data_IF_586021720506
#
_entry.id   IF_586021720506
#
_cell.length_a   1.000
_cell.length_b   1.000
_cell.length_c   1.000
_cell.angle_alpha   90.00
_cell.angle_beta   90.00
_cell.angle_gamma   90.00
#
_symmetry.space_group_name_H-M   'P 1'
#
loop_
_entity.id
_entity.type
_entity.pdbx_description
1 polymer ?
#
# COMPACT_ATOMS: atom_id res chain seq x y z
N UNK A 1 -21.95 -16.80 -21.58
CA UNK A 1 -20.81 -16.11 -21.47
C UNK A 1 -20.77 -15.13 -20.42
N UNK A 2 -20.28 -15.39 -18.86
CA UNK A 2 -20.13 -14.05 -18.41
C UNK A 2 -18.35 -14.22 -18.09
N UNK A 3 -17.91 -13.13 -19.07
CA UNK A 3 -16.31 -12.79 -18.71
C UNK A 3 -17.24 -11.28 -17.41
N UNK A 4 -16.78 -11.92 -16.38
CA UNK A 4 -17.02 -10.94 -15.06
C UNK A 4 -15.98 -9.99 -15.55
N UNK A 5 -15.94 -9.01 -16.19
CA UNK A 5 -14.70 -7.95 -16.13
C UNK A 5 -15.39 -7.31 -14.95
N UNK A 6 -14.28 -7.87 -13.94
CA UNK A 6 -13.82 -6.98 -12.59
C UNK A 6 -12.75 -5.67 -13.58
N UNK A 7 -13.42 -5.17 -13.90
CA UNK A 7 -12.81 -3.58 -14.06
C UNK A 7 -13.06 -3.17 -12.50
N UNK A 8 -11.98 -3.34 -11.90
CA UNK A 8 -12.03 -3.13 -10.18
C UNK A 8 -11.64 -1.92 -10.68
N UNK A 9 -12.87 -0.92 -9.59
CA UNK A 9 -13.15 0.01 -10.00
C UNK A 9 -11.82 0.85 -8.55
N UNK A 10 -10.35 0.60 -8.80
CA UNK A 10 -9.49 1.44 -7.97
C UNK A 10 -9.21 2.97 -8.19
N UNK A 11 -9.89 3.43 -9.36
CA UNK A 11 -9.57 4.85 -9.40
C UNK A 11 -10.48 5.51 -8.67
N UNK A 12 -11.78 4.94 -7.37
CA UNK A 12 -12.30 5.63 -7.00
C UNK A 12 -12.15 5.80 -5.65
N UNK A 13 -11.01 5.45 -5.06
CA UNK A 13 -10.51 5.48 -3.59
C UNK A 13 -9.35 6.68 -3.54
N UNK A 14 -10.00 8.36 -3.74
CA UNK A 14 -9.03 9.31 -3.15
C UNK A 14 -8.15 8.91 -2.08
N UNK A 15 -8.84 8.34 -0.71
CA UNK A 15 -8.07 8.26 0.05
C UNK A 15 -7.25 7.26 0.59
N UNK A 16 -6.90 6.76 -0.81
CA UNK A 16 -5.89 5.35 -0.25
C UNK A 16 -4.49 5.34 -1.77
N UNK A 17 -3.81 5.20 -0.66
CA UNK A 17 -2.18 5.76 -1.37
C UNK A 17 -1.66 4.01 -1.24
N UNK A 18 -1.26 3.55 -2.90
CA UNK A 18 -0.86 1.83 -3.12
C UNK A 18 0.94 2.27 -3.01
N UNK A 19 1.81 1.73 -2.41
CA UNK A 19 2.82 1.96 -2.11
C UNK A 19 3.30 0.17 -2.58
N UNK A 20 4.54 0.39 -3.13
CA UNK A 20 4.87 -1.58 -3.41
C UNK A 20 6.20 -1.52 -2.84
N UNK A 21 6.89 -2.07 -1.91
CA UNK A 21 7.99 -2.88 -1.62
C UNK A 21 8.69 -4.16 -2.75
N UNK A 22 9.78 -2.92 -3.22
CA UNK A 22 10.96 -4.16 -3.58
C UNK A 22 12.16 -4.15 -3.42
N UNK A 23 12.44 -5.45 -3.73
CA UNK A 23 13.79 -5.31 -2.90
C UNK A 23 14.36 -6.29 -3.93
N UNK A 24 15.97 -6.00 -5.34
CA UNK A 24 16.36 -6.46 -5.66
C UNK A 24 15.36 -5.93 -7.23
N UNK A 25 14.60 -5.03 -7.08
CA UNK A 25 13.59 -4.63 -8.28
C UNK A 25 12.79 -5.49 -8.84
N UNK A 26 12.80 -6.67 -7.37
CA UNK A 26 11.23 -7.16 -7.36
C UNK A 26 10.39 -6.92 -5.88
N UNK A 27 9.13 -6.97 -6.81
CA UNK A 27 8.07 -6.34 -5.70
C UNK A 27 7.69 -7.85 -5.07
N UNK A 28 7.66 -7.20 -2.98
CA UNK A 28 7.92 -8.04 -1.99
C UNK A 28 6.39 -8.15 -1.28
N UNK A 29 5.84 -6.90 -1.41
CA UNK A 29 4.49 -6.43 -0.67
C UNK A 29 3.77 -5.15 -1.27
N UNK A 30 2.62 -5.07 -0.96
CA UNK A 30 1.78 -4.23 -1.49
C UNK A 30 0.81 -3.45 -0.54
N UNK A 31 1.51 -2.10 -0.07
CA UNK A 31 1.03 -1.67 0.72
C UNK A 31 0.34 -0.55 0.43
N UNK A 32 -0.89 -0.42 1.49
CA UNK A 32 -2.33 0.35 1.33
C UNK A 32 -2.08 1.27 2.60
N UNK A 33 -2.16 2.45 2.21
CA UNK A 33 -2.05 3.52 3.19
C UNK A 33 -3.16 4.72 3.10
N UNK A 34 -4.08 4.82 4.21
CA UNK A 34 -5.51 5.71 4.11
C UNK A 34 -4.46 6.91 4.46
N UNK A 35 -4.89 7.84 3.49
CA UNK A 35 -4.42 8.95 3.14
C UNK A 35 -5.31 10.38 4.42
N UNK A 36 -6.40 10.03 4.63
CA UNK A 36 -7.51 10.17 5.57
C UNK A 36 -7.11 10.35 7.21
N UNK A 37 -6.39 8.88 7.43
CA UNK A 37 -6.61 8.35 8.53
C UNK A 37 -4.70 8.22 8.78
N UNK A 38 -3.84 8.33 7.65
CA UNK A 38 -2.38 9.11 7.47
C UNK A 38 -2.61 7.31 8.83
N UNK A 39 -2.76 6.37 7.83
CA UNK A 39 -2.20 4.71 8.26
C UNK A 39 -1.85 4.12 7.50
N UNK A 40 -1.11 2.48 7.50
CA UNK A 40 -1.21 1.45 7.13
C UNK A 40 -2.45 0.81 7.17
N UNK A 41 -3.34 0.25 6.50
CA UNK A 41 -4.60 -0.16 6.21
C UNK A 41 -3.95 -1.67 6.26
N UNK A 42 -3.29 -2.07 4.87
CA UNK A 42 -2.75 -3.33 4.48
C UNK A 42 -1.91 -3.30 4.07
N UNK A 43 -1.03 -4.78 4.38
CA UNK A 43 0.66 -4.96 3.89
C UNK A 43 0.46 -6.36 3.66
N UNK A 44 0.54 -6.74 2.73
CA UNK A 44 0.52 -7.84 1.91
C UNK A 44 1.60 -8.59 0.79
N UNK A 45 2.17 -9.92 1.20
CA UNK A 45 3.00 -10.23 0.00
C UNK A 45 2.04 -11.09 -1.09
N UNK A 46 3.25 -11.53 -2.09
CA UNK A 46 2.73 -12.31 -3.19
C UNK A 46 1.70 -13.77 -2.29
N UNK A 47 0.54 -13.75 -2.77
CA UNK A 47 -0.60 -15.22 -1.78
C UNK A 47 -0.87 -14.66 -1.14
N UNK A 48 -0.97 -12.86 -0.50
CA UNK A 48 -1.52 -12.42 0.90
C UNK A 48 -0.85 -12.92 2.13
N UNK A 49 -0.10 -13.50 2.19
CA UNK A 49 1.22 -13.83 3.37
C UNK A 49 1.66 -12.98 3.41
N UNK A 50 2.34 -12.66 4.67
CA UNK A 50 3.39 -11.72 5.22
C UNK A 50 4.93 -12.25 4.94
N UNK A 51 5.96 -11.11 4.77
CA UNK A 51 7.16 -11.58 3.99
C UNK A 51 7.86 -11.71 5.70
N UNK A 52 9.17 -11.94 5.38
CA UNK A 52 9.84 -12.23 6.05
C UNK A 52 10.14 -10.48 6.55
N UNK A 53 10.08 -9.28 5.71
CA UNK A 53 10.15 -8.23 5.66
C UNK A 53 9.02 -7.46 6.08
N UNK A 54 8.23 -7.65 6.29
CA UNK A 54 6.45 -7.29 6.24
C UNK A 54 6.44 -6.62 7.75
N UNK A 55 7.14 -6.99 8.64
CA UNK A 55 7.49 -5.92 10.01
C UNK A 55 8.79 -4.60 9.98
N UNK A 56 9.30 -4.87 9.06
CA UNK A 56 10.33 -3.95 8.45
C UNK A 56 9.82 -3.07 7.67
N UNK A 57 8.63 -3.43 6.63
CA UNK A 57 8.36 -2.10 5.48
C UNK A 57 6.83 -1.90 6.35
N UNK A 58 6.32 -2.15 7.26
CA UNK A 58 5.22 -1.37 8.05
C UNK A 58 6.00 -0.77 8.78
N UNK A 59 7.26 -0.71 9.50
CA UNK A 59 7.86 0.11 10.28
C UNK A 59 8.29 1.26 9.72
N UNK A 60 9.03 0.74 8.27
CA UNK A 60 9.56 1.67 7.85
C UNK A 60 8.25 3.00 7.25
N UNK A 61 7.02 2.48 6.89
CA UNK A 61 6.11 3.79 6.03
C UNK A 61 5.80 4.28 7.13
N UNK A 62 5.23 3.53 8.19
CA UNK A 62 5.01 4.18 10.02
C UNK A 62 5.86 5.48 10.01
N UNK A 63 7.23 5.58 10.16
CA UNK A 63 7.90 6.22 10.20
C UNK A 63 7.92 7.52 9.41
N UNK A 64 8.15 7.10 7.98
CA UNK A 64 7.96 7.90 7.02
C UNK A 64 6.60 8.88 7.00
N UNK A 65 5.26 8.16 7.94
CA UNK A 65 3.89 9.01 7.60
C UNK A 65 3.65 10.71 7.43
N UNK A 66 4.88 11.44 8.80
CA UNK A 66 4.64 12.69 8.78
C UNK A 66 4.83 12.72 7.74
N UNK A 67 5.90 12.63 6.66
CA UNK A 67 6.99 13.34 5.61
C UNK A 67 5.37 13.22 4.10
N UNK A 68 4.25 11.91 4.29
CA UNK A 68 3.62 12.21 3.42
C UNK A 68 2.27 13.22 3.87
N UNK A 69 2.11 13.17 5.33
CA UNK A 69 1.37 14.56 5.80
C UNK A 69 1.77 15.92 5.31
N UNK A 70 3.15 16.10 5.72
CA UNK A 70 3.82 17.28 5.42
C UNK A 70 3.23 17.52 3.66
N UNK A 71 3.82 16.66 2.78
CA UNK A 71 3.48 16.36 1.02
C UNK A 71 1.90 16.72 0.70
N UNK A 72 1.25 16.12 1.58
CA UNK A 72 -0.54 16.44 1.28
C UNK A 72 -0.83 17.91 1.94
N UNK A 73 0.07 18.66 2.23
CA UNK A 73 -0.57 19.89 3.00
C UNK A 73 0.29 21.18 2.00
N UNK A 74 0.99 20.89 1.42
CA UNK A 74 1.98 21.80 0.40
C UNK A 74 1.21 21.83 -1.14
#
# INVERSE_FOLDING_TARGET
>A
MHKHHCVGSYHSKEDSLILSACIDGKRIETIEVSISQLKVIQSRGVCNKNTKYHNQIINLVNQNIPLIEDRLAA
#
